data_IF_986013571093
#
_entry.id   IF_986013571093
#
_cell.length_a   1.000
_cell.length_b   1.000
_cell.length_c   1.000
_cell.angle_alpha   90.00
_cell.angle_beta   90.00
_cell.angle_gamma   90.00
#
_symmetry.space_group_name_H-M   'P 1'
#
loop_
_entity.id
_entity.type
_entity.pdbx_description
1 polymer ?
#
# COMPACT_ATOMS: atom_id res chain seq x y z
N UNK A 1 29.69 11.51 10.95
CA UNK A 1 28.31 12.42 10.97
C UNK A 1 28.16 12.07 12.17
N UNK A 2 27.54 13.69 12.31
CA UNK A 2 25.91 13.30 14.43
C UNK A 2 24.69 12.35 13.86
N UNK A 3 24.89 11.58 14.18
CA UNK A 3 23.98 10.21 14.31
C UNK A 3 22.18 11.27 14.48
N UNK A 4 22.20 12.25 15.30
CA UNK A 4 21.01 12.84 15.82
C UNK A 4 20.79 13.92 13.97
N UNK A 5 21.45 14.15 13.14
CA UNK A 5 21.06 14.68 12.17
C UNK A 5 21.01 13.42 11.00
N UNK A 6 21.11 12.26 10.89
CA UNK A 6 20.82 11.82 10.09
C UNK A 6 19.48 11.86 9.43
N UNK A 7 19.12 11.99 7.95
CA UNK A 7 17.86 12.48 7.37
C UNK A 7 17.27 10.89 7.24
N UNK A 8 17.90 9.69 7.15
CA UNK A 8 17.22 8.45 6.50
C UNK A 8 16.53 7.81 8.08
N UNK A 9 14.92 7.37 7.49
CA UNK A 9 14.27 6.60 8.12
C UNK A 9 13.38 6.03 7.51
N UNK A 10 14.34 4.09 7.93
CA UNK A 10 13.69 3.03 7.60
C UNK A 10 12.68 3.04 8.36
N UNK A 11 11.46 2.83 7.42
CA UNK A 11 10.03 2.32 8.45
C UNK A 11 8.95 2.22 7.58
N UNK A 12 7.93 1.38 8.07
CA UNK A 12 6.32 1.77 7.19
C UNK A 12 5.57 2.72 7.18
N UNK A 13 5.90 2.64 5.60
CA UNK A 13 4.92 4.16 5.82
C UNK A 13 5.43 5.31 6.08
N UNK A 14 6.71 5.74 6.40
CA UNK A 14 7.24 6.67 7.08
C UNK A 14 7.53 7.50 5.58
N UNK A 15 7.62 8.74 5.92
CA UNK A 15 7.75 9.89 4.44
C UNK A 15 9.64 10.05 4.41
N UNK A 16 9.90 9.29 3.24
CA UNK A 16 11.53 9.60 3.26
C UNK A 16 11.52 10.84 2.84
N UNK A 17 13.04 11.04 3.12
CA UNK A 17 13.21 12.84 2.91
C UNK A 17 13.43 13.01 1.28
N UNK A 18 13.60 12.00 0.12
CA UNK A 18 13.52 12.02 -0.82
C UNK A 18 12.43 11.45 -1.72
N UNK A 19 11.31 11.61 -2.64
CA UNK A 19 10.56 10.82 -2.31
C UNK A 19 10.69 10.84 -4.45
N UNK A 20 11.63 10.01 -5.19
CA UNK A 20 11.98 10.09 -6.29
C UNK A 20 11.80 8.75 -7.02
N UNK A 21 11.70 8.90 -8.68
CA UNK A 21 11.04 7.53 -9.29
C UNK A 21 9.46 7.44 -9.13
N UNK A 22 9.01 8.12 -9.06
CA UNK A 22 7.50 7.85 -8.89
C UNK A 22 6.73 9.75 -9.55
N UNK A 23 7.59 10.10 -10.51
CA UNK A 23 7.25 11.21 -11.25
C UNK A 23 5.73 10.57 -12.24
N UNK A 24 5.89 9.74 -12.68
CA UNK A 24 5.06 9.29 -13.28
C UNK A 24 3.60 9.07 -13.12
N UNK A 25 3.65 8.19 -11.69
CA UNK A 25 2.17 8.30 -10.85
C UNK A 25 1.76 9.57 -10.96
N UNK A 26 2.49 10.37 -9.95
CA UNK A 26 2.04 11.89 -9.75
C UNK A 26 1.51 12.89 -10.74
N UNK A 27 2.36 12.54 -12.17
CA UNK A 27 1.48 13.39 -13.25
C UNK A 27 0.39 12.72 -13.20
N UNK A 28 0.02 11.18 -13.61
CA UNK A 28 -0.92 10.90 -13.58
C UNK A 28 -2.27 10.87 -12.91
N UNK A 29 -1.92 11.43 -11.50
CA UNK A 29 -2.82 11.71 -10.21
C UNK A 29 -3.10 13.17 -10.19
N UNK A 30 -2.27 14.12 -11.00
CA UNK A 30 -2.09 15.77 -11.20
C UNK A 30 -3.02 15.43 -12.62
N UNK A 31 -3.17 14.93 -13.25
CA UNK A 31 -4.34 14.70 -14.55
C UNK A 31 -5.51 14.68 -14.04
N UNK A 32 -5.50 13.33 -12.88
CA UNK A 32 -6.66 13.45 -12.72
C UNK A 32 -7.44 14.48 -11.74
N UNK A 33 -6.33 15.04 -10.69
CA UNK A 33 -7.43 16.23 -9.88
C UNK A 33 -7.33 17.37 -10.91
N UNK A 34 -6.75 17.67 -11.66
CA UNK A 34 -7.39 18.78 -12.94
C UNK A 34 -8.46 18.39 -13.36
N UNK A 35 -9.03 17.60 -14.07
CA UNK A 35 -10.06 17.03 -14.45
C UNK A 35 -10.78 17.08 -14.01
N UNK A 36 -10.77 16.65 -12.62
CA UNK A 36 -11.99 16.71 -11.61
C UNK A 36 -12.62 17.65 -11.28
N UNK A 37 -11.87 19.03 -11.46
CA UNK A 37 -11.88 20.68 -11.04
C UNK A 37 -13.22 20.97 -12.63
N UNK A 38 -12.39 20.34 -13.87
CA UNK A 38 -13.09 20.64 -14.60
C UNK A 38 -14.39 20.17 -14.57
N UNK A 39 -14.88 18.74 -13.70
CA UNK A 39 -16.33 18.41 -13.90
C UNK A 39 -16.43 17.21 -14.93
N UNK A 40 -15.24 16.99 -15.40
CA UNK A 40 -14.53 15.41 -16.31
C UNK A 40 -14.01 14.88 -15.36
N UNK A 41 -15.08 13.55 -15.20
CA UNK A 41 -14.59 12.62 -13.79
C UNK A 41 -13.92 11.78 -14.43
N UNK A 42 -12.84 11.00 -14.07
CA UNK A 42 -12.22 10.08 -14.81
C UNK A 42 -11.90 8.57 -14.24
N UNK A 43 -11.29 7.42 -14.76
CA UNK A 43 -10.76 6.06 -13.39
C UNK A 43 -10.68 7.07 -11.89
N UNK A 44 -10.30 5.91 -11.00
CA UNK A 44 -9.95 6.18 -9.82
C UNK A 44 -8.36 5.11 -10.72
N UNK A 45 -7.55 5.15 -9.07
CA UNK A 45 -5.93 4.53 -9.76
C UNK A 45 -5.42 3.44 -8.56
N UNK A 46 -5.06 2.11 -9.20
CA UNK A 46 -4.70 0.95 -8.49
C UNK A 46 -2.88 1.16 -8.80
N UNK A 47 -2.17 1.11 -7.42
CA UNK A 47 -0.47 0.94 -7.16
C UNK A 47 -0.62 -0.19 -7.05
N UNK A 48 -0.20 -0.92 -7.77
CA UNK A 48 0.45 -2.33 -7.23
C UNK A 48 1.77 -2.77 -7.58
N UNK A 49 2.53 -3.83 -6.25
CA UNK A 49 3.74 -3.81 -6.29
C UNK A 49 4.15 -4.44 -4.93
N UNK A 50 5.65 -4.74 -5.17
CA UNK A 50 6.10 -5.65 -4.06
C UNK A 50 6.25 -5.13 -2.96
N UNK A 51 6.51 -5.86 -1.89
CA UNK A 51 6.65 -5.17 -0.77
C UNK A 51 7.78 -4.55 -0.29
N UNK A 52 7.68 -3.31 0.33
CA UNK A 52 9.00 -2.37 0.17
C UNK A 52 9.34 -1.79 -0.69
N UNK A 53 8.50 -1.43 -2.19
CA UNK A 53 8.85 -0.60 -3.39
C UNK A 53 8.04 0.65 -3.00
N UNK A 54 7.18 1.40 -1.79
CA UNK A 54 7.34 2.47 -1.36
C UNK A 54 5.82 2.33 -1.87
N UNK A 55 5.30 1.84 -1.93
CA UNK A 55 3.11 1.97 -2.52
C UNK A 55 2.64 2.60 -1.25
N UNK A 56 2.53 2.26 -0.03
CA UNK A 56 2.46 3.02 1.51
C UNK A 56 2.98 4.74 0.90
N UNK A 57 4.15 4.70 0.94
CA UNK A 57 4.53 6.39 0.73
C UNK A 57 3.79 7.11 -0.35
N UNK A 58 3.81 6.57 -1.53
CA UNK A 58 3.47 6.97 -2.39
C UNK A 58 1.52 7.27 -2.24
N UNK A 59 0.80 6.66 -1.61
CA UNK A 59 -0.60 6.20 -1.47
C UNK A 59 -0.70 7.51 -0.90
N UNK A 60 0.42 7.75 0.16
CA UNK A 60 -0.05 9.06 1.23
C UNK A 60 0.70 10.39 0.70
N UNK A 61 1.33 10.28 0.17
CA UNK A 61 1.89 11.51 -0.28
C UNK A 61 0.75 12.08 -1.78
N UNK A 62 0.08 10.90 -2.38
CA UNK A 62 -0.96 11.58 -3.67
C UNK A 62 -2.23 12.07 -2.65
N UNK A 63 -2.35 11.07 -1.35
CA UNK A 63 -3.90 12.01 -0.31
C UNK A 63 -3.18 13.17 0.00
N UNK A 64 -2.36 13.37 0.92
CA UNK A 64 -1.50 14.66 0.92
C UNK A 64 -1.85 15.93 -0.15
N UNK A 65 -1.50 15.48 -1.22
CA UNK A 65 -1.55 16.08 -2.45
C UNK A 65 -3.16 16.91 -3.18
N UNK A 66 -4.10 15.49 -2.85
CA UNK A 66 -5.34 15.86 -3.08
C UNK A 66 -5.75 16.79 -2.09
N UNK A 67 -5.41 16.55 -0.60
CA UNK A 67 -5.99 17.29 0.51
C UNK A 67 -5.40 18.69 -0.03
N UNK A 68 -4.41 19.20 -0.16
CA UNK A 68 -4.27 20.30 -0.46
C UNK A 68 -4.64 20.77 -1.85
N UNK A 69 -4.96 20.38 -2.48
CA UNK A 69 -6.25 20.87 -3.74
C UNK A 69 -7.30 20.71 -3.49
N UNK A 70 -7.93 20.49 -2.15
CA UNK A 70 -8.91 20.62 -1.57
C UNK A 70 -10.15 19.18 -1.42
N UNK A 71 -9.62 18.16 -1.96
CA UNK A 71 -10.24 17.46 -1.93
C UNK A 71 -11.07 16.87 -0.36
N UNK A 72 -12.10 15.97 -0.46
CA UNK A 72 -11.97 15.48 0.99
C UNK A 72 -11.50 14.09 0.54
N UNK A 73 -10.49 13.83 1.72
CA UNK A 73 -9.64 12.71 1.66
C UNK A 73 -9.89 11.66 2.83
N UNK A 74 -10.33 10.49 2.60
CA UNK A 74 -10.29 9.41 3.66
C UNK A 74 -9.17 8.53 3.29
N UNK A 75 -8.76 8.18 4.27
CA UNK A 75 -7.33 6.89 4.29
C UNK A 75 -7.86 5.44 5.06
N UNK A 76 -7.76 4.63 4.71
CA UNK A 76 -7.88 3.30 5.02
C UNK A 76 -7.04 2.12 4.44
N UNK A 77 -6.48 1.40 6.11
CA UNK A 77 -5.60 0.24 5.39
C UNK A 77 -6.87 -0.84 6.03
N UNK A 78 -6.17 -1.87 4.68
CA UNK A 78 -6.87 -3.03 5.30
C UNK A 78 -5.95 -4.23 5.95
N UNK A 79 -6.66 -4.89 6.42
CA UNK A 79 -5.86 -6.03 7.51
C UNK A 79 -6.18 -7.71 7.09
N UNK A 80 -5.24 -8.42 7.53
CA UNK A 80 -6.04 -9.89 6.93
C UNK A 80 -6.49 -10.16 7.76
N UNK A 81 -6.61 -9.80 9.04
CA UNK A 81 -7.49 -10.15 10.40
C UNK A 81 -8.86 -9.48 11.19
N UNK A 82 -9.23 -8.22 9.88
CA UNK A 82 -10.25 -7.81 10.72
C UNK A 82 -11.62 -8.67 9.48
N UNK A 83 -11.76 -9.97 9.49
CA UNK A 83 -12.69 -10.84 9.06
C UNK A 83 -14.04 -10.12 9.79
N UNK A 84 -14.98 -9.92 8.77
CA UNK A 84 -16.29 -9.47 8.93
C UNK A 84 -16.86 -8.44 8.65
N UNK A 85 -17.89 -8.32 7.79
CA UNK A 85 -18.64 -7.23 7.67
C UNK A 85 -18.87 -5.99 8.32
N UNK A 86 -19.18 -6.13 9.47
CA UNK A 86 -19.41 -5.26 10.78
C UNK A 86 -18.02 -4.91 11.11
N UNK A 87 -16.88 -5.06 11.19
CA UNK A 87 -15.43 -4.76 11.86
C UNK A 87 -14.99 -3.75 10.79
N UNK A 88 -15.31 -3.81 9.46
CA UNK A 88 -14.40 -3.50 8.40
C UNK A 88 -15.62 -2.07 7.98
N UNK A 89 -16.69 -2.69 7.84
CA UNK A 89 -17.88 -1.57 7.96
C UNK A 89 -17.68 -0.34 8.86
N UNK A 90 -17.49 -1.05 10.01
CA UNK A 90 -17.58 0.11 11.54
C UNK A 90 -15.89 1.10 11.56
N UNK A 91 -14.99 0.51 10.65
CA UNK A 91 -13.76 1.37 10.81
C UNK A 91 -14.02 1.85 9.34
N UNK A 92 -14.67 1.67 8.13
CA UNK A 92 -15.04 2.69 7.29
C UNK A 92 -15.47 4.03 7.30
N UNK A 93 -17.02 3.62 8.05
CA UNK A 93 -17.70 4.69 8.64
C UNK A 93 -17.30 5.52 9.83
N UNK A 94 -16.19 4.85 10.47
CA UNK A 94 -15.59 5.57 12.32
C UNK A 94 -14.54 7.02 10.76
N UNK A 95 -14.32 5.93 10.19
CA UNK A 95 -13.00 7.31 9.02
C UNK A 95 -13.82 8.36 8.68
N UNK A 96 -14.96 7.77 7.43
CA UNK A 96 -15.67 8.40 6.50
C UNK A 96 -16.15 9.76 7.67
N UNK A 97 -16.36 9.57 9.19
CA UNK A 97 -17.03 10.39 10.12
C UNK A 97 -15.86 11.85 10.67
N UNK A 98 -15.08 10.84 10.64
CA UNK A 98 -13.66 11.56 11.55
C UNK A 98 -13.04 12.93 10.18
N UNK A 99 -12.96 12.20 8.51
CA UNK A 99 -12.68 13.09 7.91
C UNK A 99 -13.55 13.85 7.28
N UNK A 100 -15.10 13.61 7.25
CA UNK A 100 -15.95 14.33 6.88
C UNK A 100 -15.49 15.85 8.42
N UNK A 101 -15.28 15.42 9.79
CA UNK A 101 -15.44 16.68 10.68
C UNK A 101 -14.15 17.14 10.31
N UNK A 102 -13.21 16.66 9.99
CA UNK A 102 -11.94 17.31 10.08
C UNK A 102 -11.98 18.43 8.20
N UNK A 103 -12.42 17.67 7.18
CA UNK A 103 -13.44 18.76 6.37
C UNK A 103 -13.95 20.07 6.51
N UNK A 104 -14.85 19.47 7.63
CA UNK A 104 -15.94 20.48 8.04
C UNK A 104 -15.37 21.85 8.52
N UNK A 105 -14.71 21.25 9.63
CA UNK A 105 -13.47 22.60 10.47
C UNK A 105 -12.48 23.33 9.48
N UNK A 106 -12.00 22.50 8.65
CA UNK A 106 -11.24 23.53 7.42
C UNK A 106 -11.63 24.40 6.65
N UNK A 107 -12.91 23.63 5.98
CA UNK A 107 -13.92 24.40 5.27
C UNK A 107 -14.80 25.62 5.63
N UNK A 108 -14.96 25.68 7.03
CA UNK A 108 -16.02 26.14 7.81
C UNK A 108 -17.19 25.59 7.35
N UNK A 109 -18.03 24.27 6.69
CA UNK A 109 -18.74 24.22 6.43
C UNK A 109 -20.08 22.94 7.63
N UNK A 110 -19.72 23.21 9.02
CA UNK A 110 -20.51 22.77 9.68
C UNK A 110 -21.74 22.31 9.75
N UNK A 111 -22.64 23.27 9.69
CA UNK A 111 -24.32 22.88 9.28
C UNK A 111 -23.88 21.97 8.02
N UNK A 112 -23.75 22.13 7.13
CA UNK A 112 -23.65 21.33 5.49
C UNK A 112 -23.42 20.27 5.53
N UNK A 113 -22.42 19.64 6.53
CA UNK A 113 -21.92 18.32 6.83
C UNK A 113 -22.33 17.87 8.07
N UNK A 114 -22.76 18.15 8.82
CA UNK A 114 -23.44 17.52 10.40
C UNK A 114 -23.82 16.35 9.75
N UNK A 115 -25.37 16.54 9.07
CA UNK A 115 -26.30 15.45 8.49
C UNK A 115 -25.24 14.29 7.59
N UNK A 116 -23.84 14.68 6.88
CA UNK A 116 -23.49 13.26 6.09
C UNK A 116 -22.22 13.09 7.32
N UNK A 117 -21.77 13.55 8.91
CA UNK A 117 -21.49 13.13 9.44
C UNK A 117 -22.61 12.15 10.48
N UNK A 118 -23.54 12.81 10.20
CA UNK A 118 -24.65 11.65 10.90
C UNK A 118 -25.01 10.30 10.00
N UNK A 119 -24.79 10.71 8.87
CA UNK A 119 -25.26 9.24 7.90
C UNK A 119 -23.85 8.04 7.90
N UNK A 120 -22.70 8.75 7.75
CA UNK A 120 -21.62 8.23 8.19
C UNK A 120 -21.24 7.20 9.64
N UNK A 121 -22.52 7.87 10.66
CA UNK A 121 -22.08 7.19 11.95
C UNK A 121 -23.37 6.26 11.76
N UNK A 122 -24.24 6.32 10.93
CA UNK A 122 -25.94 5.75 10.93
C UNK A 122 -24.68 4.32 10.35
N UNK A 123 -24.09 4.51 8.80
CA UNK A 123 -23.53 3.21 8.21
C UNK A 123 -22.22 2.51 9.27
N UNK A 124 -21.76 3.36 10.22
CA UNK A 124 -21.06 2.27 11.09
C UNK A 124 -21.66 1.42 11.74
N UNK A 125 -22.82 1.72 12.59
CA UNK A 125 -23.76 1.15 12.70
C UNK A 125 -24.17 0.07 12.30
N UNK A 126 -24.35 -0.63 11.11
CA UNK A 126 -24.60 -1.09 10.01
C UNK A 126 -25.85 -2.46 10.22
N UNK A 127 -26.73 -2.59 11.00
CA UNK A 127 -27.28 -3.63 11.62
C UNK A 127 -28.53 -3.68 12.20
N UNK A 128 -28.99 -4.14 11.17
CA UNK A 128 -30.44 -4.07 11.53
C UNK A 128 -30.70 -5.04 12.94
N UNK A 129 -30.69 -4.07 14.06
CA UNK A 129 -31.17 -4.59 14.93
C UNK A 129 -32.32 -4.10 15.82
N UNK A 130 -33.23 -4.97 16.36
CA UNK A 130 -34.21 -4.99 17.37
C UNK A 130 -35.31 -4.00 17.04
N UNK A 131 -36.97 -4.01 17.57
CA UNK A 131 -37.39 -3.03 17.91
C UNK A 131 -36.83 -1.70 18.29
N UNK A 132 -36.50 -1.48 19.18
CA UNK A 132 -35.61 -0.25 19.81
C UNK A 132 -34.96 0.48 18.84
N UNK A 133 -34.41 -0.10 17.81
CA UNK A 133 -33.91 1.31 17.19
C UNK A 133 -34.07 1.28 15.39
N UNK A 134 -35.22 0.34 15.54
CA UNK A 134 -36.27 0.78 14.23
C UNK A 134 -36.77 2.01 14.58
N UNK A 135 -36.98 2.96 15.78
CA UNK A 135 -37.76 4.41 15.96
C UNK A 135 -36.73 5.12 15.82
N UNK A 136 -35.48 4.96 15.73
CA UNK A 136 -34.62 5.93 15.25
C UNK A 136 -33.67 6.31 14.49
N UNK A 137 -33.99 5.23 13.70
CA UNK A 137 -33.65 5.25 11.79
C UNK A 137 -34.85 5.57 10.83
N UNK A 138 -36.04 6.32 11.48
CA UNK A 138 -36.84 6.34 10.86
C UNK A 138 -37.32 8.14 10.23
N UNK A 139 -36.01 8.79 11.06
CA UNK A 139 -35.98 10.38 11.09
C UNK A 139 -34.38 10.54 10.05
N UNK A 140 -33.57 9.37 10.18
CA UNK A 140 -32.00 9.78 9.07
C UNK A 140 -31.60 8.62 8.23
N UNK A 141 -32.53 8.22 7.48
CA UNK A 141 -31.64 7.30 6.72
C UNK A 141 -31.18 6.05 7.74
N UNK A 142 -31.88 5.09 7.48
CA UNK A 142 -31.72 4.12 8.05
C UNK A 142 -31.06 2.94 7.26
N UNK A 143 -29.82 2.47 8.16
CA UNK A 143 -29.14 1.25 7.36
C UNK A 143 -30.07 0.47 6.93
N UNK A 144 -29.50 -0.16 5.92
CA UNK A 144 -30.69 -1.35 5.20
C UNK A 144 -30.50 -2.54 5.55
N UNK A 145 -28.83 -2.76 6.01
CA UNK A 145 -28.44 -3.80 6.54
C UNK A 145 -27.60 -4.44 4.98
N UNK A 146 -28.10 -3.82 3.82
CA UNK A 146 -27.26 -4.10 3.03
C UNK A 146 -26.17 -3.57 2.45
N UNK A 147 -24.63 -3.96 2.56
CA UNK A 147 -23.56 -2.50 2.66
C UNK A 147 -23.47 -1.69 0.90
N UNK A 148 -23.97 -2.86 -0.35
CA UNK A 148 -23.70 -1.85 -1.13
C UNK A 148 -24.97 -1.07 -1.30
N UNK A 149 -25.98 -0.78 -1.18
CA UNK A 149 -27.05 0.34 -0.81
C UNK A 149 -26.71 1.17 0.12
N UNK A 150 -26.09 1.03 1.44
CA UNK A 150 -25.75 1.73 2.21
C UNK A 150 -24.56 2.58 1.84
N UNK A 151 -23.93 1.77 1.57
CA UNK A 151 -22.61 2.61 0.91
C UNK A 151 -22.68 3.35 -0.25
N UNK A 152 -23.44 3.12 -1.19
CA UNK A 152 -24.00 4.12 -3.18
C UNK A 152 -24.56 5.34 -1.97
N UNK A 153 -25.50 4.87 -0.35
CA UNK A 153 -26.46 6.14 -0.36
C UNK A 153 -25.56 7.31 0.04
N UNK A 154 -24.85 6.69 1.35
CA UNK A 154 -23.63 7.49 2.09
C UNK A 154 -22.69 8.51 0.65
N UNK A 155 -21.86 7.48 -0.17
CA UNK A 155 -20.85 8.08 -1.23
C UNK A 155 -21.80 9.41 -2.29
N UNK A 156 -23.24 8.77 -2.54
CA UNK A 156 -23.74 10.15 -3.33
C UNK A 156 -24.22 11.24 -2.64
N UNK A 157 -24.87 11.22 -1.39
CA UNK A 157 -24.91 12.28 -0.33
C UNK A 157 -23.31 13.05 0.00
N UNK A 158 -22.00 12.08 -0.02
CA UNK A 158 -20.83 12.86 0.33
C UNK A 158 -20.80 13.84 -1.28
N UNK A 159 -20.70 13.15 -2.29
CA UNK A 159 -20.50 13.45 -3.52
C UNK A 159 -21.06 14.76 -4.67
N UNK A 160 -22.43 14.60 -3.88
CA UNK A 160 -23.53 15.99 -4.02
C UNK A 160 -22.94 17.19 -3.43
N UNK A 161 -22.19 17.15 -2.00
CA UNK A 161 -22.11 17.72 -1.56
C UNK A 161 -20.77 18.54 -1.91
N UNK A 162 -19.38 17.84 -2.49
CA UNK A 162 -18.04 17.97 -2.94
C UNK A 162 -18.50 18.58 -4.58
N UNK A 163 -19.30 17.88 -5.11
CA UNK A 163 -20.35 18.66 -6.80
C UNK A 163 -20.88 19.99 -5.99
N UNK A 164 -21.45 20.19 -5.49
CA UNK A 164 -21.82 21.50 -4.83
C UNK A 164 -20.58 22.96 -4.43
N UNK A 165 -19.75 22.21 -4.02
CA UNK A 165 -18.16 22.69 -3.20
C UNK A 165 -17.47 23.09 -4.67
N UNK A 166 -17.31 22.44 -5.57
CA UNK A 166 -16.58 22.36 -7.11
C UNK A 166 -15.36 21.54 -6.69
N UNK A 167 -15.19 20.64 -5.65
CA UNK A 167 -14.23 19.73 -5.32
C UNK A 167 -14.89 18.28 -5.60
N UNK A 168 -13.44 17.27 -4.88
CA UNK A 168 -13.94 15.50 -5.09
C UNK A 168 -13.57 15.08 -3.69
N UNK A 169 -14.11 13.81 -3.59
CA UNK A 169 -13.95 12.76 -2.39
C UNK A 169 -13.41 12.09 -2.99
N UNK A 170 -11.96 11.56 -2.01
CA UNK A 170 -11.23 10.57 -2.54
C UNK A 170 -11.05 9.76 -1.68
N UNK A 171 -11.01 7.97 -1.96
CA UNK A 171 -10.65 7.30 -1.11
C UNK A 171 -9.47 6.44 -1.14
N UNK A 172 -8.54 6.54 -0.47
CA UNK A 172 -7.43 6.00 -0.02
C UNK A 172 -7.33 5.16 0.78
N UNK A 173 -6.91 3.86 -0.36
CA UNK A 173 -6.97 2.32 0.64
C UNK A 173 -5.21 1.41 0.64
N UNK A 174 -4.80 1.71 1.50
CA UNK A 174 -3.49 0.37 1.56
C UNK A 174 -3.82 -0.91 1.77
N UNK A 175 -2.85 -1.72 1.48
CA UNK A 175 -3.18 -3.41 1.40
C UNK A 175 -4.83 -3.70 0.59
N UNK A 176 -5.59 -3.32 -0.11
CA UNK A 176 -6.63 -3.28 -0.50
C UNK A 176 -6.90 -4.63 -1.02
N UNK A 177 -5.74 -5.38 -1.37
CA UNK A 177 -6.03 -6.75 -1.38
C UNK A 177 -6.77 -7.86 -0.32
N UNK A 178 -6.48 -6.73 1.11
CA UNK A 178 -7.12 -7.85 2.48
C UNK A 178 -8.41 -7.13 2.87
N UNK A 179 -8.86 -6.46 1.86
CA UNK A 179 -10.44 -6.37 2.36
C UNK A 179 -11.18 -7.13 2.24
N UNK A 180 -12.23 -7.36 3.04
CA UNK A 180 -13.26 -8.16 3.10
C UNK A 180 -13.77 -8.55 1.61
N UNK A 181 -14.41 -9.23 0.97
CA UNK A 181 -14.85 -9.88 -0.07
C UNK A 181 -16.15 -8.84 -0.68
N UNK A 182 -17.37 -8.69 0.20
CA UNK A 182 -18.40 -7.86 0.41
C UNK A 182 -18.11 -6.22 0.59
N UNK A 183 -17.20 -5.76 0.67
CA UNK A 183 -16.88 -4.24 1.11
C UNK A 183 -16.29 -4.10 -0.36
N UNK A 184 -15.07 -5.02 -0.80
CA UNK A 184 -14.59 -4.98 -1.89
C UNK A 184 -15.84 -4.34 -3.44
N UNK A 185 -16.53 -5.68 -3.04
CA UNK A 185 -17.80 -5.63 -3.59
C UNK A 185 -18.73 -4.32 -4.19
N UNK A 186 -18.80 -3.73 -2.90
CA UNK A 186 -19.70 -2.51 -3.03
C UNK A 186 -18.84 -1.90 -3.16
N UNK A 187 -17.73 -1.54 -2.72
CA UNK A 187 -16.79 -0.27 -3.49
C UNK A 187 -16.67 -0.03 -4.93
N UNK A 188 -16.23 -1.18 -5.75
CA UNK A 188 -16.24 -1.37 -6.82
C UNK A 188 -17.81 -1.29 -7.37
N UNK A 189 -18.62 -1.43 -7.05
CA UNK A 189 -20.04 -1.36 -7.48
C UNK A 189 -20.61 0.47 -7.16
N UNK A 190 -19.71 1.10 -6.66
CA UNK A 190 -20.28 2.05 -5.99
C UNK A 190 -19.34 2.85 -6.85
N UNK A 191 -17.66 2.52 -7.02
CA UNK A 191 -17.58 3.61 -8.21
C UNK A 191 -17.78 3.29 -9.40
N UNK A 192 -18.23 2.03 -10.03
CA UNK A 192 -18.69 2.17 -11.43
C UNK A 192 -19.90 2.94 -11.40
N UNK A 193 -20.88 2.96 -10.91
CA UNK A 193 -21.86 4.35 -10.33
C UNK A 193 -21.71 5.38 -10.05
N UNK A 194 -20.49 5.76 -9.60
CA UNK A 194 -19.59 7.21 -9.61
C UNK A 194 -19.64 7.42 -11.40
N UNK A 195 -19.02 6.61 -11.82
CA UNK A 195 -18.30 7.00 -13.23
C UNK A 195 -19.93 6.99 -13.86
N UNK A 196 -20.64 6.44 -14.26
CA UNK A 196 -21.93 6.58 -14.75
C UNK A 196 -22.56 7.69 -14.59
N UNK A 197 -22.48 8.11 -13.43
CA UNK A 197 -24.16 9.48 -12.39
C UNK A 197 -22.36 10.94 -12.70
N UNK A 198 -21.37 10.36 -12.68
CA UNK A 198 -20.51 11.60 -12.59
C UNK A 198 -20.62 12.89 -11.13
N UNK A 199 -20.25 11.35 -10.14
CA UNK A 199 -19.93 11.64 -9.10
C UNK A 199 -18.25 12.12 -9.03
N UNK A 200 -18.28 13.10 -8.10
CA UNK A 200 -16.37 13.54 -7.97
C UNK A 200 -16.44 12.33 -6.74
N UNK A 201 -15.99 11.19 -7.29
CA UNK A 201 -15.64 9.92 -5.81
C UNK A 201 -14.40 9.48 -6.82
N UNK A 202 -13.60 9.29 -6.21
CA UNK A 202 -12.52 8.05 -6.91
C UNK A 202 -11.54 6.99 -5.21
N UNK A 203 -11.46 6.14 -5.87
CA UNK A 203 -10.95 5.13 -5.10
C UNK A 203 -9.81 5.08 -5.51
N UNK A 204 -8.50 5.02 -4.65
CA UNK A 204 -7.38 5.31 -5.02
C UNK A 204 -6.36 3.96 -4.38
N UNK A 205 -6.38 3.10 -4.98
CA UNK A 205 -5.73 1.70 -4.27
C UNK A 205 -4.08 1.51 -4.08
N UNK A 206 -4.05 0.70 -3.08
CA UNK A 206 -2.60 0.71 -3.12
C UNK A 206 -2.11 -1.26 -2.72
N UNK A 207 -1.69 -2.04 -3.10
CA UNK A 207 -1.69 -3.42 -3.18
C UNK A 207 -0.49 -4.21 -3.35
N UNK A 208 -0.79 -5.20 -3.92
CA UNK A 208 0.58 -6.75 -3.74
C UNK A 208 0.31 -7.08 -5.77
N UNK A 209 0.98 -7.68 -6.01
CA UNK A 209 0.92 -8.04 -7.61
C UNK A 209 0.02 -8.32 -7.93
N UNK A 210 -1.00 -9.03 -7.27
CA UNK A 210 -1.96 -9.94 -7.46
C UNK A 210 -3.29 -9.01 -7.20
N UNK A 211 -3.25 -7.87 -7.04
CA UNK A 211 -4.45 -7.18 -6.38
C UNK A 211 -5.35 -6.82 -7.46
N UNK A 212 -4.74 -6.66 -9.01
CA UNK A 212 -5.70 -6.39 -10.71
C UNK A 212 -6.57 -7.79 -10.50
N UNK A 213 -5.69 -9.12 -10.31
CA UNK A 213 -6.83 -10.07 -10.22
C UNK A 213 -7.87 -10.33 -9.57
N UNK A 214 -7.43 -9.85 -8.10
CA UNK A 214 -8.17 -10.19 -6.84
C UNK A 214 -9.79 -8.91 -7.18
N UNK A 215 -9.39 -7.70 -7.81
CA UNK A 215 -10.60 -6.99 -8.29
C UNK A 215 -10.95 -7.43 -8.97
N UNK A 216 -10.76 -7.64 -10.44
CA UNK A 216 -11.16 -8.64 -11.74
C UNK A 216 -12.06 -9.98 -11.25
N UNK A 217 -11.84 -11.21 -10.37
CA UNK A 217 -12.09 -11.52 -9.42
C UNK A 217 -13.56 -11.51 -8.77
N UNK A 218 -13.75 -10.42 -7.71
CA UNK A 218 -14.89 -9.73 -7.54
C UNK A 218 -16.01 -9.59 -8.33
N UNK A 219 -15.25 -8.44 -9.06
CA UNK A 219 -16.62 -7.80 -10.29
C UNK A 219 -15.30 -7.93 -11.96
N UNK A 220 -15.77 -8.30 -12.82
CA UNK A 220 -15.65 -8.46 -14.14
C UNK A 220 -15.04 -7.28 -14.72
N UNK A 221 -15.78 -6.25 -14.64
CA UNK A 221 -15.56 -4.70 -14.99
C UNK A 221 -14.69 -4.02 -14.49
N UNK A 222 -14.04 -4.27 -12.95
CA UNK A 222 -12.83 -3.72 -12.77
C UNK A 222 -11.90 -3.02 -13.28
N UNK A 223 -11.32 -4.13 -14.18
CA UNK A 223 -10.42 -3.88 -15.07
C UNK A 223 -10.42 -2.60 -15.90
N UNK A 224 -11.84 -2.30 -16.12
CA UNK A 224 -12.23 -1.01 -17.00
C UNK A 224 -12.35 0.20 -15.65
N UNK A 225 -12.49 0.35 -14.91
CA UNK A 225 -12.80 0.88 -13.81
C UNK A 225 -11.43 2.16 -12.97
N UNK A 226 -10.28 1.29 -13.43
CA UNK A 226 -8.96 1.74 -12.37
C UNK A 226 -8.10 2.02 -14.15
N UNK A 227 -7.23 3.09 -13.79
CA UNK A 227 -5.70 2.97 -14.13
C UNK A 227 -5.14 2.35 -13.12
N UNK A 228 -4.52 1.42 -13.54
CA UNK A 228 -3.07 0.67 -13.57
C UNK A 228 -1.98 0.72 -13.30
N UNK A 229 -1.54 1.29 -11.95
CA UNK A 229 0.30 1.74 -12.36
C UNK A 229 1.04 0.59 -11.49
N UNK A 230 1.81 -0.23 -12.15
CA UNK A 230 2.72 -0.80 -11.44
C UNK A 230 4.23 0.00 -10.54
N UNK A 231 4.51 -0.37 -9.52
CA UNK A 231 5.21 0.30 -8.64
C UNK A 231 6.40 -0.84 -8.38
N UNK A 232 7.63 -0.32 -9.19
CA UNK A 232 9.02 -1.66 -8.99
C UNK A 232 9.98 -1.17 -7.92
N UNK A 233 10.89 -1.30 -7.82
CA UNK A 233 12.07 -0.83 -7.31
C UNK A 233 12.34 0.46 -8.28
N UNK A 234 13.00 1.05 -7.91
CA UNK A 234 14.06 2.21 -8.34
C UNK A 234 14.87 1.94 -9.51
N UNK A 235 14.74 3.31 -10.40
CA UNK A 235 16.17 3.07 -11.36
C UNK A 235 17.44 3.31 -11.00
N UNK A 236 18.34 2.85 -11.16
CA UNK A 236 19.50 2.97 -10.35
C UNK A 236 19.93 4.76 -10.61
N UNK A 237 19.46 5.33 -11.61
CA UNK A 237 19.68 6.77 -11.02
C UNK A 237 18.56 7.52 -10.40
N UNK A 238 17.41 6.89 -9.85
CA UNK A 238 16.46 7.57 -8.92
C UNK A 238 16.69 6.82 -7.61
N UNK A 239 17.69 5.84 -7.26
CA UNK A 239 18.14 5.48 -6.23
C UNK A 239 19.37 6.18 -5.82
N UNK A 240 20.12 6.62 -6.84
CA UNK A 240 21.41 7.56 -6.43
C UNK A 240 20.73 8.83 -6.38
N UNK A 241 19.84 9.78 -6.69
CA UNK A 241 19.22 10.44 -6.29
C UNK A 241 18.56 10.68 -4.85
N UNK A 242 17.61 9.33 -4.61
CA UNK A 242 17.01 9.11 -3.34
C UNK A 242 18.51 8.97 -2.23
N UNK A 243 19.65 8.68 -2.31
CA UNK A 243 20.66 8.83 -1.51
C UNK A 243 21.31 10.02 -1.30
N UNK A 244 21.56 10.39 -2.66
CA UNK A 244 22.85 11.77 -2.58
C UNK A 244 21.72 13.17 -2.07
N UNK A 245 20.40 13.13 -2.60
CA UNK A 245 19.91 14.29 -2.04
C UNK A 245 19.78 15.34 -0.54
N UNK A 246 19.27 14.04 0.61
CA UNK A 246 19.29 13.91 1.72
C UNK A 246 20.52 13.95 2.13
N UNK A 247 21.49 13.44 1.64
CA UNK A 247 23.06 13.48 2.02
C UNK A 247 23.62 15.29 1.82
N UNK A 248 23.54 15.39 0.53
CA UNK A 248 23.72 17.08 0.18
C UNK A 248 23.14 18.21 0.95
N UNK A 249 21.60 17.88 1.24
CA UNK A 249 21.18 18.98 1.69
C UNK A 249 21.14 18.73 3.60
N UNK A 250 22.02 18.04 3.42
CA UNK A 250 22.44 17.98 5.66
C UNK A 250 24.20 17.91 5.29
N UNK A 251 24.87 18.77 4.03
CA UNK A 251 26.10 19.14 4.17
C UNK A 251 27.20 17.81 3.54
N UNK A 252 26.68 16.83 3.26
CA UNK A 252 27.55 15.38 2.97
C UNK A 252 27.88 15.46 2.26
N UNK A 253 28.08 13.98 0.86
CA UNK A 253 28.34 14.06 -0.44
C UNK A 253 28.55 12.47 -0.42
N UNK A 254 28.58 11.69 -1.75
CA UNK A 254 29.37 10.62 -1.69
C UNK A 254 30.18 10.99 -2.87
N UNK A 255 31.25 9.71 -3.01
CA UNK A 255 32.07 9.22 -4.08
C UNK A 255 31.20 8.62 -4.91
N UNK A 256 31.78 8.61 -6.48
CA UNK A 256 31.19 8.04 -7.47
C UNK A 256 30.84 6.29 -7.21
N UNK A 257 31.87 5.35 -6.28
CA UNK A 257 32.19 4.37 -6.25
C UNK A 257 31.40 3.95 -5.06
N UNK A 258 30.83 4.93 -3.82
CA UNK A 258 30.34 4.31 -2.60
C UNK A 258 28.93 4.80 -3.01
N UNK A 259 28.35 5.80 -4.00
CA UNK A 259 27.26 5.56 -4.38
C UNK A 259 26.68 4.46 -5.17
N UNK A 260 27.70 4.03 -6.25
CA UNK A 260 27.41 3.59 -6.85
C UNK A 260 27.24 1.43 -5.99
N UNK A 261 28.23 1.41 -5.43
CA UNK A 261 28.04 0.64 -4.25
C UNK A 261 26.35 -0.15 -3.75
N UNK A 262 26.19 1.43 -2.57
CA UNK A 262 25.08 1.19 -2.37
C UNK A 262 23.71 1.65 -3.01
N UNK A 263 23.94 1.85 -3.88
CA UNK A 263 22.80 1.33 -5.12
C UNK A 263 22.99 0.10 -5.70
N UNK A 264 23.71 -0.51 -6.24
CA UNK A 264 23.54 -1.40 -6.31
C UNK A 264 23.03 -2.89 -5.37
N UNK A 265 23.42 -2.73 -4.07
CA UNK A 265 23.27 -3.71 -3.16
C UNK A 265 21.90 -3.44 -2.91
N UNK A 266 21.37 -2.26 -2.76
CA UNK A 266 19.46 -1.95 -2.52
C UNK A 266 18.89 -2.75 -3.47
N UNK A 267 19.97 -3.13 -5.05
CA UNK A 267 18.64 -3.33 -5.60
C UNK A 267 17.67 -2.35 -6.34
N UNK A 268 18.16 -0.83 -5.89
CA UNK A 268 16.75 -0.25 -5.78
C UNK A 268 15.34 0.04 -5.29
N UNK A 269 15.38 -1.13 -3.83
CA UNK A 269 14.97 -1.48 -3.59
C UNK A 269 14.54 -0.18 -2.37
N UNK A 270 12.99 0.90 -2.37
CA UNK A 270 13.72 2.01 -1.26
C UNK A 270 13.78 2.06 0.46
N UNK A 271 13.04 0.89 0.91
CA UNK A 271 13.02 0.37 2.02
C UNK A 271 15.00 0.54 2.47
N UNK A 272 15.32 -0.79 1.27
CA UNK A 272 17.05 -0.52 1.53
C UNK A 272 17.83 0.42 1.25
N UNK A 273 17.25 1.04 0.43
CA UNK A 273 18.02 2.80 0.76
C UNK A 273 17.99 3.51 1.67
N UNK A 274 16.86 3.03 2.23
CA UNK A 274 16.86 3.94 3.37
C UNK A 274 18.04 3.41 4.53
N UNK A 275 18.04 1.93 4.98
CA UNK A 275 18.44 1.62 5.86
C UNK A 275 20.53 1.46 5.52
N UNK A 276 20.57 1.00 4.11
CA UNK A 276 21.73 1.39 3.46
C UNK A 276 21.93 2.96 3.82
N UNK A 277 21.47 3.83 3.62
CA UNK A 277 21.68 5.25 3.61
C UNK A 277 21.57 5.84 4.90
N UNK A 278 20.82 4.86 6.02
CA UNK A 278 20.92 5.45 8.01
C UNK A 278 22.35 4.67 8.03
N UNK A 279 23.13 3.67 7.45
CA UNK A 279 24.11 2.71 7.87
C UNK A 279 25.38 3.95 7.49
N UNK A 280 25.68 4.35 6.02
CA UNK A 280 26.37 4.92 6.04
C UNK A 280 26.48 6.16 6.89
N UNK A 281 25.40 6.91 6.78
CA UNK A 281 25.75 8.72 7.94
C UNK A 281 26.01 8.05 8.56
N UNK A 282 25.56 6.81 9.36
CA UNK A 282 26.42 6.41 11.01
C UNK A 282 27.67 6.17 11.31
N UNK A 283 28.16 5.53 10.29
CA UNK A 283 29.39 4.54 10.27
C UNK A 283 30.46 5.74 9.95
N UNK A 284 30.07 6.76 8.42
CA UNK A 284 31.32 7.69 8.30
C UNK A 284 31.73 9.01 8.97
N UNK A 285 33.12 8.61 9.63
CA UNK A 285 34.06 9.72 10.12
C UNK A 285 33.58 10.95 9.41
N UNK A 286 33.84 11.40 8.04
CA UNK A 286 33.63 12.84 7.68
C UNK A 286 32.16 12.49 6.76
N UNK A 287 32.61 13.97 6.12
CA UNK A 287 30.97 14.65 5.02
C UNK A 287 31.50 13.81 3.56
N UNK A 288 32.06 13.06 3.64
CA UNK A 288 32.49 12.77 2.26
C UNK A 288 32.77 10.79 2.55
N UNK A 289 31.36 10.36 2.14
CA UNK A 289 31.33 9.23 2.19
C UNK A 289 31.80 8.58 0.86
N UNK A 290 33.07 7.71 1.27
CA UNK A 290 33.63 7.14 -0.02
C UNK A 290 33.34 5.47 0.37
N UNK A 291 34.15 4.36 -0.55
CA UNK A 291 33.77 2.84 -0.56
C UNK A 291 34.20 2.68 0.53
N UNK A 292 35.32 2.81 1.39
CA UNK A 292 35.35 1.93 2.78
C UNK A 292 34.08 2.21 3.65
N UNK A 293 33.55 3.38 3.16
CA UNK A 293 32.11 4.28 4.65
C UNK A 293 31.00 2.91 4.00
N UNK A 294 31.34 3.02 2.78
CA UNK A 294 30.07 2.18 2.04
C UNK A 294 30.04 0.78 2.47
N UNK A 295 31.05 -0.05 2.65
CA UNK A 295 31.36 -1.41 2.45
C UNK A 295 30.61 -1.47 3.98
N UNK A 296 31.23 -0.95 4.88
CA UNK A 296 30.73 -0.73 6.80
C UNK A 296 28.74 -0.54 6.11
N UNK A 297 28.58 0.48 5.90
CA UNK A 297 27.59 0.48 6.01
C UNK A 297 26.76 -0.61 5.25
N UNK A 298 27.15 -1.43 4.14
CA UNK A 298 26.61 -2.62 3.71
C UNK A 298 26.21 -3.67 4.87
N UNK A 299 27.52 -3.94 5.83
CA UNK A 299 27.69 -4.79 6.81
C UNK A 299 26.47 -4.80 7.54
N UNK A 300 26.63 -3.32 8.06
CA UNK A 300 25.52 -2.86 9.42
C UNK A 300 24.13 -2.96 8.42
N UNK A 301 23.96 -2.40 7.70
CA UNK A 301 22.28 -2.64 7.11
C UNK A 301 21.89 -4.07 6.55
N UNK A 302 23.15 -5.20 6.66
CA UNK A 302 22.78 -6.63 6.41
C UNK A 302 22.02 -6.86 7.69
N UNK A 303 23.09 -6.57 8.64
CA UNK A 303 22.82 -7.10 10.13
C UNK A 303 21.35 -6.57 10.75
N UNK A 304 21.04 -5.34 10.08
CA UNK A 304 19.89 -4.40 10.90
C UNK A 304 18.77 -5.15 9.56
N UNK A 305 18.85 -5.35 8.77
CA UNK A 305 17.96 -6.46 8.01
C UNK A 305 17.76 -8.03 8.25
N UNK A 306 18.71 -8.49 8.73
CA UNK A 306 18.38 -9.93 9.26
C UNK A 306 18.10 -9.75 10.35
N UNK A 307 18.14 -8.51 11.73
CA UNK A 307 17.51 -8.90 12.99
C UNK A 307 16.25 -7.82 12.76
N UNK A 308 16.11 -7.41 12.12
CA UNK A 308 14.39 -6.78 12.36
C UNK A 308 13.51 -6.96 11.42
N UNK A 309 14.11 -6.66 9.74
CA UNK A 309 13.10 -7.07 8.60
C UNK A 309 12.77 -8.68 8.68
N UNK A 310 13.87 -9.10 8.29
CA UNK A 310 13.76 -10.92 7.53
C UNK A 310 13.18 -11.71 8.73
N UNK A 311 12.99 -11.40 9.72
CA UNK A 311 12.72 -12.46 10.81
C UNK A 311 11.10 -12.38 11.43
N UNK A 312 10.83 -11.24 11.45
CA UNK A 312 9.18 -11.40 11.12
C UNK A 312 7.97 -11.71 10.16
N UNK A 313 9.44 -12.07 8.73
CA UNK A 313 8.56 -13.29 7.61
C UNK A 313 8.83 -14.43 7.84
N UNK A 314 10.14 -14.69 8.25
CA UNK A 314 10.49 -16.15 8.49
C UNK A 314 9.83 -16.91 9.76
N UNK A 315 9.75 -16.15 10.52
CA UNK A 315 9.08 -16.67 12.22
C UNK A 315 7.73 -17.12 12.10
N UNK A 316 7.01 -15.92 11.40
CA UNK A 316 5.43 -15.74 10.75
C UNK A 316 4.58 -17.30 10.35
N UNK A 317 5.63 -17.98 8.71
CA UNK A 317 5.34 -19.38 8.41
C UNK A 317 5.24 -20.39 9.66
N UNK A 318 4.32 -21.04 9.14
CA UNK A 318 4.93 -22.91 9.92
C UNK A 318 5.82 -23.35 9.40
N UNK A 319 5.89 -24.47 9.98
CA UNK A 319 7.03 -25.46 9.47
C UNK A 319 7.21 -26.51 8.39
N UNK A 320 5.77 -26.16 7.60
CA UNK A 320 5.94 -26.99 6.68
C UNK A 320 6.00 -25.68 5.38
N UNK A 321 5.41 -24.49 5.87
CA UNK A 321 5.35 -23.04 4.87
C UNK A 321 7.30 -22.88 4.98
N UNK A 322 8.18 -22.74 5.59
CA UNK A 322 9.30 -22.49 5.87
C UNK A 322 10.06 -23.32 5.35
N UNK A 323 9.77 -24.64 5.16
CA UNK A 323 10.28 -26.02 4.22
C UNK A 323 10.45 -25.47 2.66
N UNK A 324 8.90 -25.06 2.76
CA UNK A 324 8.44 -24.61 0.73
C UNK A 324 9.63 -23.11 0.51
N UNK A 325 9.30 -22.29 1.64
CA UNK A 325 10.10 -21.07 1.13
C UNK A 325 12.03 -21.19 1.34
N UNK A 326 12.25 -22.47 2.15
CA UNK A 326 13.80 -22.91 1.60
C UNK A 326 13.98 -23.49 0.20
N UNK A 327 12.89 -24.38 0.08
CA UNK A 327 13.32 -25.20 -1.31
C UNK A 327 13.17 -24.16 -2.49
N UNK A 328 12.70 -23.25 -2.55
CA UNK A 328 12.26 -21.73 -3.42
C UNK A 328 13.56 -21.54 -3.41
N UNK A 329 14.32 -20.70 -2.04
CA UNK A 329 15.54 -20.03 -1.46
C UNK A 329 16.88 -20.86 -1.99
N UNK A 330 16.48 -22.63 -2.10
CA UNK A 330 17.76 -23.15 -2.64
C UNK A 330 18.41 -23.71 -3.90
N UNK A 331 16.96 -22.98 -4.78
CA UNK A 331 16.76 -23.55 -6.20
C UNK A 331 17.54 -22.46 -6.81
N UNK A 332 18.24 -22.94 -8.17
CA UNK A 332 19.37 -22.36 -8.96
C UNK A 332 18.62 -21.13 -9.67
N UNK A 333 17.15 -20.96 -10.04
CA UNK A 333 16.26 -19.56 -10.01
C UNK A 333 15.71 -18.77 -8.90
N UNK A 334 16.02 -17.33 -9.38
CA UNK A 334 15.45 -16.62 -8.28
C UNK A 334 13.43 -16.98 -8.18
N UNK A 335 13.62 -17.08 -9.53
CA UNK A 335 11.67 -17.78 -9.86
C UNK A 335 11.31 -19.17 -10.42
N UNK A 336 12.00 -20.00 -9.51
CA UNK A 336 11.51 -21.11 -9.79
C UNK A 336 10.50 -21.25 -10.06
N UNK A 337 9.96 -22.41 -10.97
CA UNK A 337 9.13 -22.90 -11.32
C UNK A 337 8.64 -24.00 -10.13
N UNK A 338 6.97 -23.98 -9.63
CA UNK A 338 6.38 -25.04 -8.62
C UNK A 338 6.73 -26.29 -8.55
N UNK A 339 6.67 -27.01 -10.00
CA UNK A 339 7.26 -28.26 -9.59
C UNK A 339 8.65 -28.95 -9.62
N UNK A 340 9.11 -27.82 -9.47
CA UNK A 340 10.87 -27.54 -8.81
C UNK A 340 11.02 -27.81 -7.48
N UNK A 341 10.17 -26.58 -7.07
CA UNK A 341 10.02 -26.67 -5.74
C UNK A 341 9.14 -27.42 -5.04
N UNK A 342 8.35 -28.26 -5.08
CA UNK A 342 7.40 -29.29 -5.19
C UNK A 342 8.33 -30.80 -4.95
N UNK A 343 9.47 -30.93 -6.20
CA UNK A 343 10.11 -32.15 -6.52
C UNK A 343 11.29 -31.80 -5.43
N UNK A 344 11.34 -30.31 -4.76
CA UNK A 344 12.83 -30.82 -3.52
C UNK A 344 12.56 -30.68 -2.51
N UNK A 345 10.60 -30.88 -2.15
CA UNK A 345 10.84 -31.02 -1.19
C UNK A 345 10.26 -33.06 -1.19
N UNK A 346 9.91 -33.42 -2.33
CA UNK A 346 9.97 -34.69 -2.46
C UNK A 346 8.01 -35.16 -2.37
N UNK A 347 7.16 -34.36 -3.36
CA UNK A 347 5.85 -34.27 -3.44
C UNK A 347 5.40 -33.81 -4.36
N UNK A 348 4.48 -33.87 -4.53
CA UNK A 348 4.23 -33.52 -5.90
C UNK A 348 3.14 -32.16 -6.00
N UNK A 349 2.78 -31.45 -6.98
CA UNK A 349 2.79 -29.89 -6.94
C UNK A 349 1.62 -29.73 -6.72
N UNK A 350 0.31 -30.93 -6.42
CA UNK A 350 -0.61 -30.51 -5.77
C UNK A 350 -0.84 -30.60 -4.34
N UNK A 351 0.13 -31.69 -3.59
CA UNK A 351 0.64 -32.03 -2.22
C UNK A 351 0.80 -30.34 -1.72
N UNK A 352 1.51 -29.11 -2.38
CA UNK A 352 1.99 -28.06 -1.81
C UNK A 352 1.16 -27.08 -2.50
N UNK A 353 0.38 -27.38 -2.83
CA UNK A 353 -0.54 -26.35 -3.30
C UNK A 353 -1.45 -25.31 -1.91
N UNK A 354 -1.80 -25.67 -1.27
CA UNK A 354 -2.64 -25.27 -0.04
C UNK A 354 -1.70 -24.24 0.56
N UNK A 355 -0.07 -24.86 1.04
CA UNK A 355 0.59 -24.07 1.19
C UNK A 355 1.27 -22.69 0.53
N UNK A 356 1.84 -23.16 -0.67
CA UNK A 356 1.70 -21.77 -1.78
C UNK A 356 0.82 -21.05 -1.43
N UNK A 357 -0.77 -21.44 -1.54
CA UNK A 357 -1.58 -20.16 -1.70
C UNK A 357 -1.62 -19.65 0.04
N UNK A 358 -1.35 -20.42 0.64
CA UNK A 358 -1.29 -19.60 2.28
C UNK A 358 -0.18 -18.69 2.09
N UNK A 359 0.77 -19.07 1.40
CA UNK A 359 2.31 -18.51 1.79
C UNK A 359 1.76 -16.80 0.50
N UNK A 360 1.16 -16.99 -0.47
CA UNK A 360 0.68 -15.78 -1.25
C UNK A 360 -0.17 -15.00 -0.51
N UNK A 361 -1.29 -15.56 -0.32
CA UNK A 361 -2.10 -14.85 1.05
C UNK A 361 -1.15 -14.29 2.24
N UNK A 362 -0.66 -14.60 2.76
CA UNK A 362 0.77 -14.11 3.42
C UNK A 362 1.38 -12.90 3.55
N UNK A 363 1.55 -12.89 1.95
CA UNK A 363 2.37 -11.90 1.32
C UNK A 363 3.74 -12.19 1.63
N UNK A 364 4.02 -13.26 1.50
CA UNK A 364 5.57 -14.05 1.34
C UNK A 364 6.43 -14.17 -0.09
N UNK A 365 5.22 -15.03 -0.75
CA UNK A 365 5.65 -15.16 -1.93
C UNK A 365 4.51 -14.32 -3.10
N UNK A 366 4.49 -14.74 -4.38
CA UNK A 366 3.91 -14.30 -5.26
C UNK A 366 4.27 -15.15 -7.03
N UNK A 367 3.50 -15.06 -7.44
CA UNK A 367 3.69 -15.82 -9.00
C UNK A 367 4.03 -14.43 -9.91
N UNK A 368 4.89 -14.29 -10.64
CA UNK A 368 5.64 -13.78 -11.54
C UNK A 368 4.78 -13.85 -13.23
N UNK A 369 5.07 -15.35 -12.82
CA UNK A 369 4.42 -15.59 -14.23
C UNK A 369 3.46 -17.11 -13.84
N UNK A 370 2.98 -17.65 -14.65
CA UNK A 370 2.52 -19.03 -14.36
C UNK A 370 3.12 -19.99 -14.70
N UNK A 371 2.78 -20.69 -13.24
CA UNK A 371 3.35 -21.31 -12.78
C UNK A 371 4.55 -21.73 -11.98
N UNK A 372 5.58 -20.12 -11.95
CA UNK A 372 6.61 -19.63 -11.73
C UNK A 372 6.44 -18.84 -9.89
N UNK A 373 7.20 -19.11 -8.97
CA UNK A 373 7.17 -18.76 -7.87
C UNK A 373 8.63 -17.91 -7.60
N UNK A 374 8.31 -16.66 -6.55
CA UNK A 374 9.08 -15.84 -6.41
C UNK A 374 8.91 -15.24 -4.75
N UNK A 375 9.92 -14.84 -4.06
CA UNK A 375 9.65 -13.93 -2.50
C UNK A 375 9.39 -12.54 -2.92
N UNK A 376 8.49 -11.82 -2.33
CA UNK A 376 8.00 -10.26 -2.82
C UNK A 376 8.99 -9.84 -2.12
N UNK A 377 10.18 -10.20 -1.28
CA UNK A 377 11.42 -8.91 -0.97
C UNK A 377 12.20 -9.96 -1.41
N UNK A 378 13.37 -8.77 -1.62
CA UNK A 378 14.95 -8.97 -2.31
C UNK A 378 15.36 -9.43 -1.23
N UNK A 379 16.64 -10.35 -1.44
CA UNK A 379 17.56 -10.50 -0.50
C UNK A 379 16.73 -11.97 0.72
N UNK A 380 15.19 -12.13 0.29
CA UNK A 380 14.84 -13.37 1.46
C UNK A 380 15.57 -14.74 1.16
N UNK A 381 15.74 -14.96 0.09
CA UNK A 381 16.49 -15.96 -0.18
C UNK A 381 18.07 -16.50 0.39
N UNK A 382 18.70 -14.80 0.73
CA UNK A 382 19.96 -15.10 0.93
C UNK A 382 19.55 -15.40 2.48
N UNK A 383 19.21 -14.51 3.47
CA UNK A 383 18.50 -14.49 4.58
C UNK A 383 18.45 -15.97 5.02
N UNK A 384 17.89 -16.63 3.98
CA UNK A 384 17.19 -18.69 4.21
C UNK A 384 18.24 -19.15 4.33
N UNK A 385 19.07 -19.09 3.27
CA UNK A 385 20.44 -19.77 3.02
C UNK A 385 21.12 -19.80 4.54
N UNK A 386 21.10 -18.60 5.20
CA UNK A 386 21.86 -18.42 6.55
C UNK A 386 21.65 -19.07 7.53
N UNK A 387 19.76 -19.41 7.34
CA UNK A 387 19.16 -19.72 8.79
C UNK A 387 19.47 -21.64 9.37
N UNK A 388 19.90 -21.68 10.57
CA UNK A 388 19.79 -23.26 10.65
C UNK A 388 19.06 -23.97 9.93
N UNK A 389 19.39 -25.46 9.39
CA UNK A 389 18.41 -26.00 8.80
C UNK A 389 18.05 -26.70 10.10
N UNK A 390 16.59 -26.97 10.28
CA UNK A 390 16.11 -27.79 11.37
C UNK A 390 16.52 -29.64 10.81
#
# INVERSE_FOLDING_TARGET
>A
MDPALNPFKPGSGLRPPALEGRTRQREEFDLLVARSKNRNYDRGMILSGLRGVGKTTLLNNLSEHAERQGWLTIGLEARPNESGVSAVRAKLGAELAAGLRRFSRKHQMQKALDDLISLARGFTLGVGVGPAKVELSLDHGAASGDIDLDLEELVEAISAAMKRKGTAFGLFIDEMQDLDSDLLGALLSVQHRASQREWPFFVIGAGLPNLPSVLADNRSYAERQFAYSTIGPLTPADAAEALEIPVNQHGGSFTPDALALLVEVSGGYPYFLQEYGKAVWNVAATAVFDEDDAHLAVEEGRRALDEGFFPSRWNRPSDRERRYMRAIALAADEAPRSGVVAAAMGVTTTGVSDVRDSLIRKGLIWSPEHGRIAFTVPGMSDFIRRQPTD
#
